data_IF_237231752047
#
_entry.id   IF_237231752047
#
_cell.length_a   1.000
_cell.length_b   1.000
_cell.length_c   1.000
_cell.angle_alpha   90.00
_cell.angle_beta   90.00
_cell.angle_gamma   90.00
#
_symmetry.space_group_name_H-M   'P 1'
#
loop_
_entity.id
_entity.type
_entity.pdbx_description
1 polymer ?
#
# COMPACT_ATOMS: atom_id res chain seq x y z
N UNK A 1 73.41 -20.26 21.01
CA UNK A 1 73.23 -19.27 21.06
C UNK A 1 71.84 -18.98 20.17
N UNK A 2 70.70 -19.51 20.73
CA UNK A 2 69.49 -19.89 19.67
C UNK A 2 68.37 -18.51 19.29
N UNK A 3 68.50 -17.30 18.22
CA UNK A 3 68.02 -16.68 18.29
C UNK A 3 66.68 -17.26 17.93
N UNK A 4 65.30 -17.02 18.86
CA UNK A 4 64.02 -16.94 18.81
C UNK A 4 63.17 -16.24 17.45
N UNK A 5 62.98 -16.62 16.69
CA UNK A 5 62.40 -15.64 16.00
C UNK A 5 60.52 -15.73 16.39
N UNK A 6 60.39 -14.20 16.54
CA UNK A 6 58.98 -13.79 17.11
C UNK A 6 58.33 -13.50 16.26
N UNK A 7 57.39 -15.04 16.17
CA UNK A 7 56.17 -14.89 14.95
C UNK A 7 54.80 -14.27 15.43
N UNK A 8 54.97 -12.98 15.73
CA UNK A 8 53.99 -12.49 15.57
C UNK A 8 53.33 -10.73 15.03
N UNK A 9 53.65 -11.25 13.77
CA UNK A 9 53.26 -9.77 12.80
C UNK A 9 52.55 -10.28 11.98
N UNK A 10 51.64 -10.84 11.69
CA UNK A 10 50.62 -10.68 10.39
C UNK A 10 49.42 -10.89 10.12
N UNK A 11 48.71 -10.30 10.87
CA UNK A 11 46.90 -11.07 11.13
C UNK A 11 46.19 -9.78 11.27
N UNK A 12 46.41 -8.52 10.60
CA UNK A 12 45.67 -7.18 10.74
C UNK A 12 45.54 -6.59 9.29
N UNK A 13 46.26 -7.60 8.13
CA UNK A 13 45.44 -6.76 6.71
C UNK A 13 44.20 -7.62 6.67
N UNK A 14 43.69 -8.72 6.53
CA UNK A 14 42.94 -8.97 6.36
C UNK A 14 41.24 -8.75 6.78
N UNK A 15 40.74 -8.27 7.77
CA UNK A 15 39.80 -7.62 8.22
C UNK A 15 39.36 -6.09 8.04
N UNK A 16 40.01 -5.78 7.64
CA UNK A 16 39.93 -4.24 6.59
C UNK A 16 39.22 -4.52 5.67
N UNK A 17 40.21 -5.84 4.34
CA UNK A 17 39.80 -5.59 3.24
C UNK A 17 38.32 -6.56 3.42
N UNK A 18 37.75 -7.43 4.25
CA UNK A 18 36.52 -7.91 4.38
C UNK A 18 35.86 -6.63 4.81
N UNK A 19 35.72 -5.57 6.11
CA UNK A 19 34.69 -4.82 5.67
C UNK A 19 35.03 -4.26 4.72
N UNK A 20 35.98 -3.41 3.99
CA UNK A 20 35.59 -2.99 2.49
C UNK A 20 34.77 -3.42 1.81
N UNK A 21 34.74 -5.08 0.88
CA UNK A 21 34.46 -5.45 0.81
C UNK A 21 33.03 -5.75 0.98
N UNK A 22 32.58 -5.87 2.20
CA UNK A 22 31.19 -6.02 2.59
C UNK A 22 30.31 -4.64 2.44
N UNK A 23 30.84 -3.89 2.77
CA UNK A 23 30.56 -2.24 2.37
C UNK A 23 30.15 -1.95 0.79
N UNK A 24 31.15 -2.27 0.23
CA UNK A 24 31.27 -2.51 -1.34
C UNK A 24 29.68 -3.36 -1.62
N UNK A 25 29.67 -4.47 -0.78
CA UNK A 25 28.28 -4.87 -2.01
C UNK A 25 27.34 -4.69 -1.01
N UNK A 26 27.13 -3.91 0.19
CA UNK A 26 25.63 -3.55 0.62
C UNK A 26 25.70 -2.33 -0.33
N UNK A 27 26.59 -1.71 -0.60
CA UNK A 27 26.35 -0.12 -1.40
C UNK A 27 25.61 -0.22 -2.93
N UNK A 28 26.14 -1.69 -3.50
CA UNK A 28 25.78 -2.33 -4.95
C UNK A 28 24.67 -2.87 -4.75
N UNK A 29 24.37 -3.32 -3.58
CA UNK A 29 22.51 -3.81 -3.19
C UNK A 29 21.92 -2.36 -3.15
N UNK A 30 21.92 -1.64 -1.96
CA UNK A 30 21.23 -0.67 -1.65
C UNK A 30 21.01 -0.05 -3.42
N UNK A 31 22.30 0.17 -4.24
CA UNK A 31 21.96 1.14 -5.39
C UNK A 31 20.88 0.17 -6.63
N UNK A 32 21.27 -0.95 -6.49
CA UNK A 32 20.63 -1.56 -7.28
C UNK A 32 19.02 -1.95 -6.59
N UNK A 33 18.78 -2.12 -5.48
CA UNK A 33 17.45 -1.53 -4.79
C UNK A 33 16.47 -0.49 -5.24
N UNK A 34 17.47 0.68 -4.84
CA UNK A 34 16.59 2.15 -5.18
C UNK A 34 16.95 2.12 -6.62
N UNK A 35 17.41 2.06 -7.85
CA UNK A 35 17.49 2.16 -9.15
C UNK A 35 16.48 1.18 -9.86
N UNK A 36 16.68 -0.38 -9.52
CA UNK A 36 15.83 -1.18 -10.34
C UNK A 36 14.66 -2.19 -9.57
N UNK A 37 14.70 -2.30 -8.70
CA UNK A 37 13.94 -3.28 -7.66
C UNK A 37 12.78 -2.59 -7.23
N UNK A 38 13.03 -1.56 -7.00
CA UNK A 38 12.03 -0.96 -6.91
C UNK A 38 10.83 -0.81 -7.87
N UNK A 39 11.22 -0.21 -9.30
CA UNK A 39 10.54 0.09 -10.51
C UNK A 39 10.12 -1.01 -10.85
N UNK A 40 10.48 -2.30 -9.99
CA UNK A 40 9.87 -3.78 -11.07
C UNK A 40 8.09 -4.01 -11.25
N UNK A 41 8.07 -4.04 -12.70
CA UNK A 41 6.27 -4.38 -12.85
C UNK A 41 5.81 -5.65 -12.93
N UNK A 42 5.94 -6.35 -12.28
CA UNK A 42 5.60 -8.07 -12.24
C UNK A 42 4.51 -7.92 -13.76
N UNK A 43 4.25 -8.80 -14.59
CA UNK A 43 3.51 -9.30 -14.90
C UNK A 43 2.54 -9.99 -14.54
N UNK A 44 1.03 -9.47 -14.41
CA UNK A 44 0.00 -9.90 -13.25
C UNK A 44 -1.04 -10.63 -14.06
N UNK A 45 -1.38 -11.88 -14.17
CA UNK A 45 -2.63 -12.01 -14.35
C UNK A 45 -3.90 -12.02 -13.63
N UNK A 46 -4.99 -11.50 -14.03
CA UNK A 46 -5.90 -11.06 -13.24
C UNK A 46 -6.69 -12.84 -13.34
N UNK A 47 -7.25 -13.02 -12.00
CA UNK A 47 -8.02 -13.65 -11.48
C UNK A 47 -9.25 -13.83 -12.62
N UNK A 48 -10.05 -14.67 -13.09
CA UNK A 48 -11.07 -15.65 -13.53
C UNK A 48 -12.51 -15.02 -12.29
N UNK A 49 -11.92 -15.37 -11.15
CA UNK A 49 -13.20 -15.04 -10.50
C UNK A 49 -13.47 -13.36 -10.71
N UNK A 50 -15.03 -13.21 -10.43
CA UNK A 50 -15.73 -12.14 -9.97
C UNK A 50 -15.19 -10.95 -9.04
N UNK A 51 -15.26 -9.94 -8.66
CA UNK A 51 -15.47 -8.95 -7.56
C UNK A 51 -14.04 -8.04 -7.37
N UNK A 52 -13.66 -7.94 -6.80
CA UNK A 52 -12.54 -6.51 -6.58
C UNK A 52 -11.46 -7.32 -5.95
N UNK A 53 -10.23 -6.88 -7.26
CA UNK A 53 -8.82 -7.38 -6.48
C UNK A 53 -8.41 -6.03 -6.05
N UNK A 54 -7.40 -6.66 -5.08
CA UNK A 54 -6.53 -6.05 -4.10
C UNK A 54 -5.79 -4.77 -5.18
N UNK A 55 -5.82 -3.01 -4.49
CA UNK A 55 -5.04 -2.15 -5.20
C UNK A 55 -4.29 -2.14 -5.05
N UNK A 56 -2.79 -2.88 -4.29
CA UNK A 56 -1.90 -3.05 -3.95
C UNK A 56 -1.41 -4.15 -3.31
N UNK A 57 0.22 -4.40 -3.62
CA UNK A 57 0.70 -5.58 -3.41
C UNK A 57 1.62 -5.22 -1.56
N UNK A 58 0.66 -5.90 -0.60
CA UNK A 58 1.18 -5.75 0.54
C UNK A 58 0.70 -6.57 1.74
N UNK A 59 0.38 -5.90 2.91
CA UNK A 59 -0.52 -6.74 4.16
C UNK A 59 -1.94 -6.19 4.31
N UNK A 60 -3.01 -6.67 4.17
CA UNK A 60 -4.00 -6.47 4.70
C UNK A 60 -4.05 -5.60 6.17
N UNK A 61 -4.06 -4.08 6.72
CA UNK A 61 -3.46 -3.57 7.77
C UNK A 61 -5.07 -3.26 8.43
N UNK A 62 -6.47 -3.04 7.50
CA UNK A 62 -7.81 -2.85 7.96
C UNK A 62 -8.88 -3.41 7.42
N UNK A 63 -9.76 -4.00 8.07
CA UNK A 63 -10.86 -4.34 6.92
C UNK A 63 -12.24 -3.47 8.11
N UNK A 64 -12.92 -2.59 7.84
CA UNK A 64 -13.95 -1.83 8.68
C UNK A 64 -15.22 -1.75 7.84
N UNK A 65 -16.74 -2.18 7.95
CA UNK A 65 -17.61 -1.75 8.12
C UNK A 65 -17.90 -0.07 8.34
N UNK A 66 -18.13 0.72 7.35
CA UNK A 66 -18.47 2.06 7.37
C UNK A 66 -20.39 2.09 7.59
N UNK A 67 -21.15 3.02 8.34
CA UNK A 67 -22.20 3.22 8.58
C UNK A 67 -22.35 4.59 9.14
N UNK A 68 -23.30 5.44 8.28
CA UNK A 68 -22.69 6.89 8.26
C UNK A 68 -21.81 7.71 8.26
N UNK A 69 -21.06 6.84 7.19
CA UNK A 69 -19.51 8.07 7.68
C UNK A 69 -18.94 7.69 8.92
N UNK A 70 -18.97 6.61 9.53
CA UNK A 70 -18.38 6.20 11.11
C UNK A 70 -17.82 4.88 11.04
N UNK A 71 -16.32 4.66 11.28
CA UNK A 71 -16.13 3.33 11.60
C UNK A 71 -16.32 2.96 13.15
N UNK A 72 -17.45 1.57 13.45
CA UNK A 72 -18.00 1.94 14.75
C UNK A 72 -16.69 0.52 15.50
N UNK A 73 -16.72 0.36 16.65
CA UNK A 73 -15.92 -0.64 17.15
C UNK A 73 -16.56 -1.59 17.40
N UNK A 74 -16.26 -2.29 17.89
CA UNK A 74 -17.67 -4.06 18.44
C UNK A 74 -18.60 -3.57 19.34
N UNK A 75 -17.89 -2.50 20.45
CA UNK A 75 -18.77 -1.99 21.60
C UNK A 75 -19.93 -1.20 20.92
N UNK A 76 -19.99 -0.37 19.43
CA UNK A 76 -21.02 0.24 19.34
C UNK A 76 -20.41 1.70 19.22
N UNK A 77 -19.43 1.94 19.93
CA UNK A 77 -18.97 3.61 19.75
C UNK A 77 -18.14 3.87 18.68
N UNK A 78 -18.00 5.47 18.48
CA UNK A 78 -17.20 5.30 17.43
C UNK A 78 -15.68 5.27 17.22
N UNK A 79 -15.05 4.76 16.57
CA UNK A 79 -13.95 4.41 16.57
C UNK A 79 -13.37 5.41 15.68
N UNK A 80 -13.84 5.92 14.40
CA UNK A 80 -13.23 7.21 13.99
C UNK A 80 -14.19 7.64 12.71
N UNK A 81 -14.56 9.01 12.34
CA UNK A 81 -15.33 9.07 11.39
C UNK A 81 -13.99 9.12 9.92
N UNK A 82 -14.75 8.73 8.39
CA UNK A 82 -14.37 9.21 7.37
C UNK A 82 -13.81 10.24 6.93
N UNK A 83 -14.38 11.59 7.63
CA UNK A 83 -14.35 12.92 7.50
C UNK A 83 -12.89 13.22 7.77
N UNK A 84 -12.62 12.45 9.00
CA UNK A 84 -11.65 12.90 9.71
C UNK A 84 -10.32 12.28 9.03
N UNK A 85 -10.11 11.49 7.82
CA UNK A 85 -9.65 10.94 6.93
C UNK A 85 -9.45 11.48 5.68
N UNK A 86 -10.02 12.42 5.32
CA UNK A 86 -10.61 13.12 4.16
C UNK A 86 -11.34 12.15 3.29
N UNK A 87 -11.89 11.05 3.86
CA UNK A 87 -12.32 10.19 2.81
C UNK A 87 -14.05 10.36 2.99
N UNK A 88 -14.87 10.03 1.88
CA UNK A 88 -16.49 10.41 1.29
C UNK A 88 -17.11 8.72 1.30
N UNK A 89 -17.67 8.29 2.00
CA UNK A 89 -18.43 7.15 2.13
C UNK A 89 -19.38 7.09 2.96
N UNK A 90 -21.04 7.16 2.88
CA UNK A 90 -21.63 7.19 4.19
C UNK A 90 -21.87 5.37 3.94
N UNK A 91 -22.11 4.81 3.92
CA UNK A 91 -22.05 2.94 3.74
C UNK A 91 -21.31 2.28 2.79
N UNK A 92 -20.51 0.96 3.34
CA UNK A 92 -19.85 -0.08 3.00
C UNK A 92 -18.36 -0.67 3.35
N UNK A 93 -17.74 -1.02 2.59
CA UNK A 93 -16.24 -1.57 3.38
C UNK A 93 -14.92 -0.86 3.23
N UNK A 94 -14.10 0.13 4.01
CA UNK A 94 -12.94 0.31 4.67
C UNK A 94 -11.80 -0.79 4.51
N UNK A 95 -10.87 -0.94 3.22
CA UNK A 95 -10.21 -2.02 3.23
C UNK A 95 -8.18 -1.31 3.11
N UNK A 96 -7.49 -1.44 4.22
CA UNK A 96 -6.51 -1.13 4.24
C UNK A 96 -5.24 -1.85 4.04
N UNK A 97 -4.44 -1.87 2.49
CA UNK A 97 -3.37 -2.20 2.15
C UNK A 97 -2.25 -1.50 2.51
N UNK A 98 -1.29 -2.02 3.16
CA UNK A 98 0.11 -1.67 3.41
C UNK A 98 0.99 -2.47 2.45
N UNK A 99 1.82 -1.51 1.57
CA UNK A 99 2.75 -2.12 1.24
C UNK A 99 4.34 -2.56 1.87
N UNK A 100 4.64 -3.40 1.47
CA UNK A 100 5.89 -4.10 2.20
C UNK A 100 7.40 -3.38 1.36
N UNK A 101 8.81 -3.18 1.96
CA UNK A 101 9.37 -2.61 1.86
C UNK A 101 10.25 -3.53 0.31
N UNK A 102 9.77 -4.93 0.00
CA UNK A 102 10.31 -5.19 -0.89
C UNK A 102 8.72 -5.56 -2.09
N UNK A 103 7.30 -4.78 -1.97
CA UNK A 103 6.32 -4.67 -2.42
C UNK A 103 6.42 -4.43 -3.36
N UNK A 104 5.86 -4.70 -5.51
CA UNK A 104 6.03 -3.45 -6.40
C UNK A 104 5.03 -2.49 -5.81
N UNK A 105 5.32 -1.47 -6.42
CA UNK A 105 4.44 0.09 -5.25
C UNK A 105 3.52 0.64 -6.50
N UNK A 106 3.33 -0.20 -7.66
CA UNK A 106 2.19 0.21 -8.16
C UNK A 106 0.86 -0.15 -8.07
N UNK A 107 -0.29 0.64 -7.86
CA UNK A 107 -1.60 0.80 -7.86
C UNK A 107 -2.70 0.61 -8.84
N UNK A 108 -3.49 -0.54 -8.21
CA UNK A 108 -4.29 -1.13 -9.61
C UNK A 108 -5.62 -1.07 -9.34
N UNK A 109 -6.48 -0.66 -10.65
CA UNK A 109 -7.93 -0.43 -10.13
C UNK A 109 -8.60 -2.07 -9.99
N UNK A 110 -9.14 -1.77 -8.74
CA UNK A 110 -9.87 -2.90 -8.11
C UNK A 110 -11.14 -3.48 -8.93
N UNK A 111 -11.56 -2.82 -9.65
CA UNK A 111 -12.52 -3.21 -10.65
C UNK A 111 -12.87 -2.50 -11.81
N UNK A 112 -13.56 -2.76 -12.98
CA UNK A 112 -14.08 -1.78 -13.77
C UNK A 112 -14.92 -0.53 -13.15
N UNK A 113 -14.50 0.51 -14.56
CA UNK A 113 -15.52 1.90 -13.81
C UNK A 113 -14.87 2.98 -15.08
N UNK A 114 -15.18 4.13 -14.41
CA UNK A 114 -15.23 5.23 -14.90
C UNK A 114 -14.73 6.33 -13.77
N UNK A 115 -13.08 6.74 -14.27
CA UNK A 115 -12.36 7.34 -13.48
C UNK A 115 -12.86 8.43 -12.98
N UNK A 116 -12.94 9.47 -11.70
CA UNK A 116 -13.61 10.77 -11.80
C UNK A 116 -12.15 11.61 -11.41
N UNK A 117 -12.30 12.78 -11.66
CA UNK A 117 -11.01 13.82 -11.01
C UNK A 117 -10.35 13.26 -9.69
N UNK A 118 -9.46 12.96 -9.72
CA UNK A 118 -8.60 12.65 -8.30
C UNK A 118 -8.39 14.13 -7.20
N UNK A 119 -8.83 13.54 -6.33
CA UNK A 119 -8.78 15.05 -4.97
C UNK A 119 -8.00 14.36 -4.46
N UNK A 120 -6.79 15.99 -4.01
CA UNK A 120 -6.01 15.98 -3.01
C UNK A 120 -6.27 16.06 -2.10
N UNK A 121 -5.98 15.92 -0.53
CA UNK A 121 -6.56 16.20 0.69
C UNK A 121 -5.44 16.37 1.76
N UNK A 122 -4.78 17.46 2.30
CA UNK A 122 -4.34 17.14 3.57
C UNK A 122 -4.73 17.57 4.86
N UNK A 123 -4.13 16.56 5.79
CA UNK A 123 -5.01 16.90 7.36
C UNK A 123 -4.26 16.14 8.42
N UNK A 124 -4.17 16.50 9.54
CA UNK A 124 -4.27 16.22 10.80
C UNK A 124 -4.66 15.11 11.08
N UNK A 125 -4.15 13.74 11.40
CA UNK A 125 -4.89 12.59 11.65
C UNK A 125 -3.63 11.72 12.81
N UNK A 126 -4.93 11.46 14.08
CA UNK A 126 -3.90 10.07 14.91
C UNK A 126 -4.31 8.64 14.23
N UNK A 127 -4.76 8.48 12.59
CA UNK A 127 -4.84 7.47 12.65
C UNK A 127 -3.86 5.98 12.63
N UNK A 128 -3.81 5.10 12.33
CA UNK A 128 -3.40 3.69 12.78
C UNK A 128 -1.91 3.65 12.19
N UNK A 129 -1.74 4.58 11.17
CA UNK A 129 -0.43 4.67 10.49
C UNK A 129 0.98 5.22 11.31
N UNK A 130 0.36 6.23 12.63
CA UNK A 130 0.61 6.91 13.79
C UNK A 130 -0.14 6.79 15.26
N UNK A 131 0.06 5.33 15.83
CA UNK A 131 -0.84 5.47 17.10
C UNK A 131 -0.53 6.27 18.32
N UNK A 132 -0.95 7.13 18.71
CA UNK A 132 -0.77 8.15 19.54
C UNK A 132 0.02 9.02 19.24
N UNK A 133 0.13 9.51 18.07
CA UNK A 133 1.07 10.56 17.61
C UNK A 133 0.13 11.09 16.78
N UNK A 134 -0.14 12.42 16.30
CA UNK A 134 -0.89 13.26 15.27
C UNK A 134 0.23 13.37 14.15
N UNK A 135 -0.34 12.97 13.06
CA UNK A 135 1.00 13.08 11.68
C UNK A 135 0.33 14.17 10.71
N UNK A 136 0.59 14.81 10.16
CA UNK A 136 0.11 15.15 8.19
C UNK A 136 -0.20 14.18 7.83
N UNK A 137 -1.47 14.06 6.88
CA UNK A 137 -1.63 13.03 6.55
C UNK A 137 -1.92 13.69 4.68
N UNK A 138 -1.28 13.05 3.85
CA UNK A 138 -1.60 13.40 2.60
C UNK A 138 -2.12 12.55 1.83
N UNK A 139 -3.10 12.91 1.56
CA UNK A 139 -4.35 12.05 0.58
C UNK A 139 -4.36 12.19 -0.83
N UNK A 140 -4.15 10.95 -1.97
CA UNK A 140 -4.65 10.98 -3.28
C UNK A 140 -6.03 10.13 -3.51
N UNK A 141 -7.34 10.76 -3.25
CA UNK A 141 -8.27 9.98 -3.76
C UNK A 141 -8.61 9.79 -5.37
N UNK A 142 -8.74 8.48 -5.81
CA UNK A 142 -9.08 8.20 -7.21
C UNK A 142 -10.50 7.67 -7.11
N UNK A 143 -11.42 8.15 -7.06
CA UNK A 143 -12.67 7.76 -7.23
C UNK A 143 -12.99 6.99 -8.66
N UNK A 144 -14.06 6.35 -8.53
CA UNK A 144 -14.41 5.83 -9.62
C UNK A 144 -16.03 5.31 -9.80
N UNK A 145 -16.65 5.21 -10.67
CA UNK A 145 -18.06 5.01 -11.06
C UNK A 145 -18.09 3.31 -11.19
N UNK A 146 -18.53 2.57 -11.32
CA UNK A 146 -19.57 2.60 -10.00
C UNK A 146 -18.84 2.21 -8.74
N UNK A 147 -18.68 3.17 -7.42
CA UNK A 147 -19.34 2.83 -6.58
C UNK A 147 -17.58 2.39 -5.77
N UNK A 148 -16.58 2.82 -6.01
CA UNK A 148 -15.43 2.02 -5.46
C UNK A 148 -14.34 3.60 -5.67
N UNK A 149 -13.83 3.66 -4.71
CA UNK A 149 -12.51 4.95 -4.46
C UNK A 149 -11.19 3.63 -3.71
N UNK A 150 -10.25 4.08 -4.99
CA UNK A 150 -8.92 4.00 -3.97
C UNK A 150 -7.96 5.30 -3.82
N UNK A 151 -8.04 5.45 -2.29
CA UNK A 151 -7.06 6.57 -1.64
C UNK A 151 -5.61 6.36 -1.69
N UNK A 152 -4.82 6.85 -1.71
CA UNK A 152 -3.09 6.63 -1.84
C UNK A 152 -3.11 7.80 -0.26
N UNK A 153 -2.42 7.05 0.86
CA UNK A 153 -1.81 7.86 1.98
C UNK A 153 -0.94 8.12 2.60
N UNK A 154 -0.79 8.93 3.14
CA UNK A 154 1.30 8.93 3.58
C UNK A 154 0.80 10.05 4.77
N UNK A 155 1.65 9.22 6.09
CA UNK A 155 1.62 10.30 7.00
C UNK A 155 2.84 10.56 6.98
N UNK A 156 3.25 12.27 7.61
CA UNK A 156 4.46 12.70 8.03
C UNK A 156 5.20 13.16 6.98
N UNK A 157 4.78 13.65 5.81
CA UNK A 157 5.18 14.46 4.74
C UNK A 157 4.26 14.01 3.55
N UNK A 158 4.68 14.32 2.40
CA UNK A 158 3.90 14.61 1.07
C UNK A 158 3.93 13.62 0.44
N UNK A 159 2.64 12.63 0.14
CA UNK A 159 2.24 11.76 -0.78
C UNK A 159 3.08 12.59 -2.47
N UNK A 160 4.19 11.04 -2.99
CA UNK A 160 4.53 11.25 -4.10
C UNK A 160 4.06 10.02 -5.06
N UNK A 161 3.06 10.17 -5.04
CA UNK A 161 2.39 9.44 -6.78
C UNK A 161 2.25 9.94 -8.01
N UNK A 162 2.30 9.28 -8.83
CA UNK A 162 2.79 9.61 -10.53
C UNK A 162 1.17 8.53 -10.93
N UNK A 163 -0.16 9.28 -11.23
CA UNK A 163 -0.95 8.89 -11.33
C UNK A 163 -0.94 8.56 -12.92
N UNK A 164 -1.57 7.52 -13.95
CA UNK A 164 -1.57 6.92 -14.96
C UNK A 164 -2.81 7.30 -15.61
N UNK A 165 -3.75 7.43 -14.87
CA UNK A 165 -5.61 8.09 -15.70
C UNK A 165 -5.79 9.48 -14.66
N UNK A 166 -6.76 10.07 -15.71
CA UNK A 166 -7.25 11.28 -15.06
C UNK A 166 -9.07 11.17 -15.34
N UNK A 167 -9.52 12.37 -14.76
CA UNK A 167 -10.84 11.99 -14.90
C UNK A 167 -11.54 12.17 -16.04
N UNK A 168 -12.56 11.21 -15.91
CA UNK A 168 -13.41 10.62 -17.52
C UNK A 168 -12.87 9.80 -18.28
N UNK A 169 -11.87 9.29 -17.49
CA UNK A 169 -11.36 7.74 -18.57
C UNK A 169 -12.33 6.55 -18.03
N UNK A 170 -12.31 5.66 -18.47
CA UNK A 170 -12.70 4.50 -18.65
C UNK A 170 -11.63 3.46 -18.00
N UNK A 171 -11.71 2.71 -16.72
CA UNK A 171 -10.41 1.66 -16.66
C UNK A 171 -11.37 0.50 -16.36
N UNK A 172 -9.93 -0.02 -16.40
CA UNK A 172 -10.12 -1.82 -16.16
C UNK A 172 -9.80 -2.81 -15.56
N UNK A 173 -10.27 -3.31 -14.57
CA UNK A 173 -9.81 -4.35 -13.36
C UNK A 173 -8.57 -4.51 -13.68
N UNK A 174 -7.52 -4.12 -12.72
CA UNK A 174 -6.21 -4.76 -12.94
C UNK A 174 -5.66 -3.97 -13.71
N UNK A 175 -5.67 -2.79 -14.22
CA UNK A 175 -4.72 -1.54 -14.93
C UNK A 175 -4.27 -0.72 -13.87
N UNK A 176 -3.00 -0.58 -14.02
CA UNK A 176 -2.05 0.56 -13.46
C UNK A 176 -2.79 1.91 -13.05
N UNK A 177 -3.16 2.66 -11.57
CA UNK A 177 -3.85 3.52 -11.60
C UNK A 177 -3.07 4.66 -11.35
N UNK A 178 -2.01 4.28 -9.86
CA UNK A 178 -0.63 4.92 -10.10
C UNK A 178 0.83 4.26 -9.43
N UNK A 179 1.99 5.01 -9.64
CA UNK A 179 3.00 4.44 -9.26
C UNK A 179 3.07 5.42 -7.85
N UNK A 180 3.67 4.57 -6.78
CA UNK A 180 4.27 5.12 -4.87
C UNK A 180 5.54 5.35 -4.73
N UNK A 181 6.01 6.39 -5.14
CA UNK A 181 7.67 6.69 -4.90
C UNK A 181 7.74 6.54 -3.47
N UNK A 182 7.36 6.86 -2.71
CA UNK A 182 7.64 6.53 -1.14
C UNK A 182 7.13 5.89 0.06
N UNK A 183 5.97 4.48 -0.53
CA UNK A 183 5.00 3.54 -0.41
C UNK A 183 4.39 4.52 0.16
N UNK A 184 3.57 3.65 1.21
CA UNK A 184 2.37 4.54 2.01
C UNK A 184 1.14 3.93 1.98
N UNK A 185 -0.21 3.87 2.96
CA UNK A 185 -1.16 3.16 2.94
C UNK A 185 -1.96 3.47 1.48
N UNK A 186 -2.25 2.32 0.88
CA UNK A 186 -3.83 1.99 -0.14
C UNK A 186 -4.75 1.92 0.86
N UNK A 187 -5.98 2.67 0.94
CA UNK A 187 -6.89 2.39 1.14
C UNK A 187 -8.18 2.12 -0.37
N UNK A 188 -9.18 1.29 0.46
CA UNK A 188 -9.91 1.01 -0.84
C UNK A 188 -11.29 1.47 -0.26
N UNK A 189 -12.16 2.02 -0.53
CA UNK A 189 -14.08 2.06 -0.22
C UNK A 189 -14.00 1.79 -1.33
N UNK A 190 -15.37 0.78 -0.64
CA UNK A 190 -16.38 0.25 -1.56
C UNK A 190 -17.64 0.06 -1.00
N UNK A 191 -19.13 0.16 -1.68
CA UNK A 191 -20.16 0.09 -1.48
C UNK A 191 -20.46 -1.27 -0.60
N UNK A 192 -21.63 -1.68 0.06
CA UNK A 192 -22.44 -2.55 0.30
C UNK A 192 -22.91 -3.45 -0.10
N UNK A 193 -23.22 -3.34 -1.32
CA UNK A 193 -22.76 -4.32 -2.68
C UNK A 193 -21.98 -5.43 -2.45
N UNK A 194 -20.73 -5.35 -1.47
CA UNK A 194 -19.58 -5.91 -1.70
C UNK A 194 -19.43 -7.07 -0.48
N UNK A 195 -19.16 -7.90 -0.30
CA UNK A 195 -18.37 -9.15 1.19
C UNK A 195 -17.08 -8.91 0.74
N UNK A 196 -16.05 -8.81 1.58
CA UNK A 196 -14.80 -8.82 2.26
C UNK A 196 -14.43 -10.64 2.47
N UNK A 197 -13.84 -10.79 1.83
CA UNK A 197 -12.95 -12.41 1.71
C UNK A 197 -11.76 -12.43 2.53
N UNK A 198 -10.77 -11.81 3.06
CA UNK A 198 -9.70 -11.06 3.35
C UNK A 198 -10.09 -10.69 4.71
N UNK A 199 -8.85 -11.17 5.36
CA UNK A 199 -9.08 -10.89 6.65
C UNK A 199 -7.53 -10.01 7.25
N UNK A 200 -7.56 -9.51 8.46
CA UNK A 200 -6.64 -8.13 8.74
C UNK A 200 -5.22 -9.55 8.93
N UNK A 201 -4.22 -8.84 8.57
CA UNK A 201 -2.54 -9.81 8.48
C UNK A 201 -2.60 -10.45 6.95
N UNK A 202 -3.46 -10.96 6.73
CA UNK A 202 -3.41 -11.10 5.10
C UNK A 202 -2.37 -11.18 4.22
N UNK A 203 -2.19 -11.25 3.32
CA UNK A 203 -1.11 -11.02 2.43
C UNK A 203 -1.78 -11.28 0.62
N UNK A 204 -1.83 -9.77 0.30
CA UNK A 204 -2.53 -9.78 -1.23
C UNK A 204 -1.24 -9.12 -2.25
N UNK A 205 -1.83 -9.65 -3.07
CA UNK A 205 -1.35 -9.13 -4.24
C UNK A 205 -2.20 -8.34 -5.28
N UNK A 206 -1.91 -7.12 -5.71
CA UNK A 206 -2.15 -5.98 -6.28
C UNK A 206 -2.73 -6.49 -7.74
N UNK A 207 -3.65 -6.55 -8.02
CA UNK A 207 -4.76 -6.49 -9.23
C UNK A 207 -4.69 -7.97 -9.32
N UNK A 208 -4.67 -9.50 -8.55
CA UNK A 208 -4.53 -11.10 -8.30
C UNK A 208 -5.21 -10.79 -7.55
N UNK A 209 -4.85 -10.57 -5.91
CA UNK A 209 -5.67 -11.47 -5.02
C UNK A 209 -7.13 -10.62 -5.17
N UNK A 210 -8.14 -11.78 -5.03
CA UNK A 210 -9.45 -11.17 -4.67
C UNK A 210 -9.63 -10.89 -3.22
N UNK A 211 -10.30 -9.51 -3.06
CA UNK A 211 -10.57 -9.08 -2.20
C UNK A 211 -11.88 -9.76 -1.19
N UNK A 212 -12.67 -10.34 -2.51
CA UNK A 212 -14.20 -10.43 -1.76
C UNK A 212 -15.03 -10.58 -3.13
N UNK A 213 -16.13 -11.07 -2.73
CA UNK A 213 -17.22 -10.96 -4.11
C UNK A 213 -18.17 -9.97 -3.81
N UNK A 214 -18.78 -9.72 -4.88
CA UNK A 214 -19.95 -9.02 -5.23
C UNK A 214 -21.25 -9.66 -3.55
N UNK A 215 -21.93 -9.05 -3.27
CA UNK A 215 -22.90 -9.35 -2.03
C UNK A 215 -23.98 -10.01 -3.40
N UNK A 216 -24.45 -11.16 -3.36
CA UNK A 216 -25.22 -12.15 -4.24
C UNK A 216 -26.42 -10.90 -3.89
N UNK A 217 -26.82 -10.43 -4.78
CA UNK A 217 -28.63 -9.88 -4.71
C UNK A 217 -29.51 -11.37 -5.36
N UNK A 218 -29.73 -11.89 -4.18
CA UNK A 218 -30.71 -12.79 -3.88
C UNK A 218 -31.91 -12.22 -4.62
N UNK A 219 -32.28 -12.70 -5.95
CA UNK A 219 -33.12 -11.90 -7.01
C UNK A 219 -34.26 -13.35 -6.49
#
# INVERSE_FOLDING_TARGET
MARKWDSRMNRSGGAGRWLLMAAGLTGLAAAYYQRSYRYRDPVRLLPDTAGLVAPADGTVTLVRWVEGGQVKTPAGQTEFSLESLGLQMEQGWLIGVTPGPLSARYVYAPADGTLRAPVRTERPTTFPLTPGKTAELDLLTLPSEPGWAVTLAQAGGRLQARTYFGGGQDIRRGNKLAFLERGGLVLLTCRDDFRPAVTVGEKVVGGQTVLGAPATTTG
#
